data_IF_648658406224
#
_entry.id   IF_648658406224
#
_cell.length_a   1.000
_cell.length_b   1.000
_cell.length_c   1.000
_cell.angle_alpha   90.00
_cell.angle_beta   90.00
_cell.angle_gamma   90.00
#
_symmetry.space_group_name_H-M   'P 1'
#
loop_
_entity.id
_entity.type
_entity.pdbx_description
1 polymer ?
#
# COMPACT_ATOMS: atom_id res chain seq x y z
N UNK A 1 1.54 42.51 36.47
CA UNK A 1 1.17 41.84 35.45
C UNK A 1 2.70 41.39 34.76
N UNK A 2 2.59 40.16 34.88
CA UNK A 2 3.68 39.80 34.60
C UNK A 2 3.83 37.71 33.80
N UNK A 3 2.13 37.69 33.68
CA UNK A 3 1.81 36.04 33.58
C UNK A 3 2.09 35.51 32.06
N UNK A 4 1.82 36.49 30.86
CA UNK A 4 2.36 36.36 29.70
C UNK A 4 3.44 36.16 29.44
N UNK A 5 4.88 36.80 30.01
CA UNK A 5 6.12 36.48 29.64
C UNK A 5 6.58 34.12 29.87
N UNK A 6 5.51 33.75 31.14
CA UNK A 6 5.69 32.59 31.04
C UNK A 6 4.76 31.82 29.79
N UNK A 7 3.72 32.03 29.25
CA UNK A 7 2.44 31.83 28.38
C UNK A 7 3.56 31.28 26.76
N UNK A 8 4.60 32.62 26.71
CA UNK A 8 5.22 32.61 25.52
C UNK A 8 5.92 31.73 25.05
N UNK A 9 6.86 31.33 26.27
CA UNK A 9 7.84 30.19 26.27
C UNK A 9 7.00 28.78 25.87
N UNK A 10 6.08 28.56 27.03
CA UNK A 10 5.44 27.02 26.66
C UNK A 10 4.58 26.93 25.14
N UNK A 11 4.14 28.18 24.34
CA UNK A 11 3.90 27.94 23.19
C UNK A 11 4.93 27.70 22.13
N UNK A 12 6.19 28.23 22.67
CA UNK A 12 7.69 28.33 21.29
C UNK A 12 7.57 26.71 21.42
N UNK A 13 7.23 26.38 22.74
CA UNK A 13 8.12 24.66 22.95
C UNK A 13 6.88 23.63 22.42
N UNK A 14 5.88 24.00 22.63
CA UNK A 14 4.89 23.49 21.79
C UNK A 14 4.89 23.48 20.35
N UNK A 15 4.74 24.54 19.68
CA UNK A 15 5.20 24.49 17.89
C UNK A 15 6.54 24.30 17.78
N UNK A 16 7.62 23.83 18.32
CA UNK A 16 8.43 23.39 18.16
C UNK A 16 8.58 21.56 18.01
N UNK A 17 7.59 21.04 19.25
CA UNK A 17 7.12 20.01 19.32
C UNK A 17 6.23 19.54 18.26
N UNK A 18 5.16 20.53 17.79
CA UNK A 18 4.36 20.14 16.71
C UNK A 18 4.98 19.87 15.73
N UNK A 19 6.00 21.12 15.09
CA UNK A 19 6.74 21.36 13.67
C UNK A 19 7.36 19.77 13.65
N UNK A 20 8.34 19.57 14.57
CA UNK A 20 9.24 17.83 14.90
C UNK A 20 8.38 16.74 15.02
N UNK A 21 7.09 16.40 15.41
CA UNK A 21 6.07 15.55 15.11
C UNK A 21 5.66 15.65 13.84
N UNK A 22 5.06 16.12 13.20
CA UNK A 22 4.50 17.02 12.13
C UNK A 22 5.50 16.61 10.86
N UNK A 23 6.57 17.14 11.07
CA UNK A 23 8.39 16.71 10.11
C UNK A 23 8.17 15.18 10.03
N UNK A 24 8.37 14.90 11.49
CA UNK A 24 8.71 13.04 11.88
C UNK A 24 7.21 12.19 11.33
N UNK A 25 6.62 12.66 12.06
CA UNK A 25 5.23 11.73 11.29
C UNK A 25 4.79 11.57 9.96
N UNK A 26 5.33 13.01 9.01
CA UNK A 26 5.21 13.02 7.76
C UNK A 26 5.82 12.48 6.69
N UNK A 27 7.08 12.60 7.40
CA UNK A 27 8.63 11.93 6.57
C UNK A 27 8.25 10.43 7.04
N UNK A 28 7.89 9.91 8.62
CA UNK A 28 7.65 8.39 8.39
C UNK A 28 6.67 7.63 7.64
N UNK A 29 5.17 8.57 7.59
CA UNK A 29 4.10 8.37 6.56
C UNK A 29 4.82 8.30 5.46
N UNK A 30 5.29 9.41 4.57
CA UNK A 30 5.66 9.64 3.44
C UNK A 30 6.56 8.30 3.35
N UNK A 31 7.66 7.48 4.03
CA UNK A 31 8.87 6.89 3.68
C UNK A 31 8.56 5.38 3.53
N UNK A 32 7.36 4.90 4.68
CA UNK A 32 6.83 3.73 4.91
C UNK A 32 5.40 3.18 3.95
N UNK A 33 4.47 4.36 3.92
CA UNK A 33 3.24 4.49 3.18
C UNK A 33 3.66 4.19 1.81
N UNK A 34 4.86 4.88 1.03
CA UNK A 34 5.26 5.02 -0.31
C UNK A 34 6.04 3.44 -0.57
N UNK A 35 6.52 3.25 0.43
CA UNK A 35 7.22 2.02 0.79
C UNK A 35 6.06 0.76 -0.01
N UNK A 36 5.13 1.17 0.77
CA UNK A 36 4.09 0.08 0.92
C UNK A 36 3.11 0.19 -0.88
N UNK A 37 2.99 1.44 -1.03
CA UNK A 37 2.66 1.59 -1.78
C UNK A 37 3.14 1.75 -3.59
N UNK A 38 4.18 1.55 -3.18
CA UNK A 38 5.42 1.44 -4.65
C UNK A 38 5.67 0.26 -4.65
N UNK A 39 6.38 -0.61 -3.49
CA UNK A 39 7.22 -1.68 -3.59
C UNK A 39 6.41 -3.19 -3.77
N UNK A 40 4.79 -2.72 -4.16
CA UNK A 40 3.90 -4.11 -4.58
C UNK A 40 3.99 -5.17 -3.29
N UNK A 41 2.81 -5.91 -3.18
CA UNK A 41 2.63 -7.18 -2.53
C UNK A 41 4.17 -7.58 -2.14
N UNK A 42 4.68 -8.31 -2.84
CA UNK A 42 6.01 -9.00 -2.22
C UNK A 42 6.35 -8.58 -0.47
N UNK A 43 7.00 -7.32 -1.18
CA UNK A 43 7.69 -6.33 -0.22
C UNK A 43 6.78 -6.03 1.13
N UNK A 44 5.34 -6.43 1.47
CA UNK A 44 4.51 -6.13 2.36
C UNK A 44 4.67 -7.70 2.79
N UNK A 45 4.71 -8.82 2.26
CA UNK A 45 4.94 -9.62 2.94
C UNK A 45 6.17 -10.50 3.56
N UNK A 46 7.24 -9.90 2.91
CA UNK A 46 8.51 -9.98 3.52
C UNK A 46 8.37 -9.34 5.02
N UNK A 47 7.73 -8.42 5.04
CA UNK A 47 8.13 -6.89 5.93
C UNK A 47 6.75 -7.39 7.51
N UNK A 48 6.03 -8.11 6.84
CA UNK A 48 5.06 -9.00 8.10
C UNK A 48 5.64 -9.89 8.28
N UNK A 49 6.26 -10.85 7.73
CA UNK A 49 6.95 -12.19 8.21
C UNK A 49 7.88 -11.78 9.56
N UNK A 50 8.61 -11.02 8.80
CA UNK A 50 9.53 -10.45 9.63
C UNK A 50 9.47 -9.69 11.04
N UNK A 51 8.27 -8.81 10.58
CA UNK A 51 7.53 -8.30 12.08
C UNK A 51 7.24 -8.86 13.08
N UNK A 52 6.39 -10.31 12.52
CA UNK A 52 5.69 -11.56 13.32
C UNK A 52 7.22 -12.42 13.64
N UNK A 53 7.82 -12.80 12.98
CA UNK A 53 9.28 -13.56 13.59
C UNK A 53 9.96 -13.06 15.05
N UNK A 54 10.42 -11.22 14.86
CA UNK A 54 10.51 -10.42 15.48
C UNK A 54 9.58 -10.00 17.13
N UNK A 55 8.40 -9.97 16.56
CA UNK A 55 7.62 -10.30 17.65
C UNK A 55 6.78 -11.45 19.00
N UNK A 56 7.19 -12.40 17.96
CA UNK A 56 6.66 -13.86 18.71
C UNK A 56 7.93 -14.44 19.20
N UNK A 57 9.30 -14.08 18.80
CA UNK A 57 10.74 -14.66 18.63
C UNK A 57 10.45 -16.21 18.06
N UNK A 58 10.10 -16.35 16.92
CA UNK A 58 9.77 -17.31 15.82
C UNK A 58 11.73 -18.32 15.82
N UNK A 59 11.44 -19.13 15.81
CA UNK A 59 12.62 -20.30 15.26
C UNK A 59 12.47 -20.15 14.01
N UNK A 60 13.77 -21.07 13.41
CA UNK A 60 13.94 -20.71 11.84
C UNK A 60 12.68 -21.85 11.04
N UNK A 61 12.13 -23.04 11.64
CA UNK A 61 11.21 -23.50 11.11
C UNK A 61 10.21 -23.15 10.88
N UNK A 62 9.84 -21.87 11.97
CA UNK A 62 8.26 -21.64 12.77
C UNK A 62 8.43 -20.35 11.76
N UNK A 63 9.54 -19.49 11.50
CA UNK A 63 9.20 -18.53 10.30
C UNK A 63 9.28 -19.10 9.29
N UNK A 64 9.62 -20.34 8.27
CA UNK A 64 9.45 -20.62 7.15
C UNK A 64 7.81 -20.97 6.82
N UNK A 65 7.14 -21.60 7.88
CA UNK A 65 5.68 -22.04 8.05
C UNK A 65 5.36 -21.18 8.27
N UNK A 66 5.27 -19.96 8.88
CA UNK A 66 4.55 -18.50 8.90
C UNK A 66 4.79 -17.57 7.82
N UNK A 67 6.19 -17.63 6.82
CA UNK A 67 6.02 -16.85 6.34
C UNK A 67 5.39 -17.33 4.65
N UNK A 68 5.39 -19.23 4.40
CA UNK A 68 4.44 -19.62 3.63
C UNK A 68 2.97 -18.81 3.98
N UNK A 69 2.49 -19.32 4.93
CA UNK A 69 0.82 -18.78 5.08
C UNK A 69 0.47 -17.16 5.36
N UNK A 70 2.08 -16.65 5.34
CA UNK A 70 1.25 -14.65 4.87
C UNK A 70 1.67 -14.53 3.15
N UNK A 71 2.21 -15.25 2.61
CA UNK A 71 2.53 -15.80 1.40
C UNK A 71 1.12 -16.34 0.83
N UNK A 72 0.54 -17.25 0.60
CA UNK A 72 -1.20 -17.99 0.39
C UNK A 72 -1.82 -17.06 1.14
N UNK A 73 -2.04 -16.49 1.90
CA UNK A 73 -2.96 -15.67 2.14
C UNK A 73 -2.39 -13.81 1.44
N UNK A 74 -1.97 -13.65 1.27
CA UNK A 74 -1.36 -12.11 -0.14
C UNK A 74 -1.55 -12.79 -1.29
N UNK A 75 -1.53 -14.31 -1.49
CA UNK A 75 -2.45 -14.24 -2.82
C UNK A 75 -3.51 -14.08 -2.60
N UNK A 76 -4.11 -14.66 -2.00
CA UNK A 76 -5.83 -15.21 -2.20
C UNK A 76 -6.36 -13.40 -1.91
N UNK A 77 -5.51 -12.18 -1.19
CA UNK A 77 -5.99 -10.99 -1.23
C UNK A 77 -5.53 -10.17 -2.51
N UNK A 78 -4.60 -10.58 -3.13
CA UNK A 78 -4.25 -10.60 -4.20
C UNK A 78 -5.74 -10.90 -5.43
N UNK A 79 -6.22 -12.00 -5.37
CA UNK A 79 -7.25 -12.80 -5.88
C UNK A 79 -8.22 -11.91 -6.63
N UNK A 80 -8.91 -11.91 -4.87
CA UNK A 80 -10.35 -11.03 -4.20
C UNK A 80 -10.20 -9.66 -4.89
N UNK A 81 -8.80 -9.06 -4.70
CA UNK A 81 -8.56 -7.62 -5.09
C UNK A 81 -8.95 -7.51 -6.87
N UNK A 82 -8.30 -8.35 -7.71
CA UNK A 82 -8.15 -8.28 -8.97
C UNK A 82 -9.88 -8.89 -9.04
N UNK A 83 -10.50 -10.26 -8.71
CA UNK A 83 -12.14 -10.01 -9.44
C UNK A 83 -13.10 -8.82 -8.98
N UNK A 84 -12.65 -7.74 -7.87
CA UNK A 84 -13.52 -6.70 -7.61
C UNK A 84 -13.13 -5.52 -7.70
N UNK A 85 -11.96 -5.67 -8.36
CA UNK A 85 -10.99 -4.12 -9.20
C UNK A 85 -12.21 -3.40 -10.20
N UNK A 86 -12.18 -4.24 -11.53
CA UNK A 86 -13.29 -3.35 -12.38
C UNK A 86 -14.62 -2.66 -11.71
N UNK A 87 -15.11 -3.63 -10.62
CA UNK A 87 -16.33 -3.22 -9.85
C UNK A 87 -16.07 -1.78 -9.55
N UNK A 88 -14.80 -1.84 -8.36
CA UNK A 88 -14.72 -0.64 -7.81
C UNK A 88 -14.43 0.80 -8.35
N UNK A 89 -13.83 0.14 -9.92
CA UNK A 89 -13.57 1.71 -10.78
C UNK A 89 -14.71 2.13 -11.26
N UNK A 90 -15.79 0.45 -11.52
CA UNK A 90 -17.29 1.67 -11.97
C UNK A 90 -18.24 2.28 -11.04
N UNK A 91 -17.76 1.44 -9.78
CA UNK A 91 -18.66 2.76 -8.97
C UNK A 91 -18.28 4.08 -8.75
N UNK A 92 -16.67 4.21 -8.34
CA UNK A 92 -15.99 5.01 -8.58
C UNK A 92 -16.12 5.60 -9.83
N UNK A 93 -16.39 5.82 -11.15
CA UNK A 93 -16.41 6.24 -12.06
C UNK A 93 -17.60 7.19 -12.05
N UNK A 94 -18.73 6.37 -11.75
CA UNK A 94 -20.19 6.96 -11.63
C UNK A 94 -20.26 7.79 -10.24
N UNK A 95 -20.00 8.37 -9.39
CA UNK A 95 -19.58 8.75 -8.30
C UNK A 95 -19.03 9.96 -8.90
N UNK A 96 -17.65 10.15 -9.70
CA UNK A 96 -17.17 11.37 -10.33
C UNK A 96 -18.20 11.59 -10.84
N UNK A 97 -18.77 11.06 -12.29
CA UNK A 97 -19.78 11.63 -13.04
C UNK A 97 -20.99 12.20 -12.26
N UNK A 98 -21.36 11.62 -10.92
CA UNK A 98 -22.33 12.80 -10.29
C UNK A 98 -21.45 13.90 -9.54
N UNK A 99 -20.60 13.68 -9.23
CA UNK A 99 -20.30 14.96 -8.27
C UNK A 99 -19.84 15.74 -9.75
N UNK A 100 -19.28 15.84 -10.62
CA UNK A 100 -19.32 16.76 -11.95
C UNK A 100 -20.37 17.68 -12.60
N UNK A 101 -21.48 17.70 -11.88
CA UNK A 101 -23.05 17.88 -12.09
C UNK A 101 -22.73 19.08 -11.15
N UNK A 102 -22.45 19.12 -10.20
CA UNK A 102 -21.95 20.47 -8.98
C UNK A 102 -21.08 21.31 -9.51
N UNK A 103 -20.23 20.73 -10.04
CA UNK A 103 -19.20 21.78 -10.19
C UNK A 103 -18.80 22.64 -11.25
N UNK A 104 -18.23 23.66 -10.82
CA UNK A 104 -17.83 24.36 -12.22
C UNK A 104 -17.43 23.97 -13.04
N UNK A 105 -17.00 24.84 -14.20
CA UNK A 105 -16.09 24.15 -15.25
C UNK A 105 -14.44 24.07 -14.54
N UNK A 106 -14.11 24.77 -14.83
CA UNK A 106 -13.05 24.99 -13.37
C UNK A 106 -12.42 24.00 -12.72
N UNK A 107 -13.47 23.43 -11.80
CA UNK A 107 -13.63 22.18 -10.74
C UNK A 107 -13.35 21.03 -11.76
N UNK A 108 -14.29 20.64 -12.20
CA UNK A 108 -14.70 19.54 -13.28
C UNK A 108 -13.29 19.12 -14.01
N UNK A 109 -12.04 19.94 -14.12
CA UNK A 109 -10.70 20.19 -14.56
C UNK A 109 -9.85 19.45 -13.67
N UNK A 110 -10.22 20.37 -12.33
CA UNK A 110 -9.34 19.63 -11.55
C UNK A 110 -9.92 17.85 -10.84
N UNK A 111 -10.81 18.19 -10.56
CA UNK A 111 -11.01 17.03 -10.21
C UNK A 111 -10.75 15.70 -11.53
N UNK A 112 -10.99 15.95 -12.95
CA UNK A 112 -10.28 15.12 -14.20
C UNK A 112 -8.95 14.93 -13.69
N UNK A 113 -7.83 15.74 -13.37
CA UNK A 113 -6.90 16.09 -13.42
C UNK A 113 -6.44 14.89 -11.76
N UNK A 114 -7.09 15.08 -11.11
CA UNK A 114 -7.23 14.30 -9.87
C UNK A 114 -7.52 12.76 -9.91
N UNK A 115 -8.65 12.19 -10.89
CA UNK A 115 -8.76 10.71 -11.24
C UNK A 115 -8.13 10.32 -12.17
N UNK A 116 -7.61 11.01 -13.44
CA UNK A 116 -6.39 10.79 -14.29
C UNK A 116 -5.11 9.87 -13.03
N UNK A 117 -4.57 10.77 -12.12
CA UNK A 117 -3.72 10.50 -11.40
C UNK A 117 -3.63 9.25 -10.48
N UNK A 118 -5.11 9.23 -10.01
CA UNK A 118 -5.40 7.57 -9.60
C UNK A 118 -5.67 6.78 -10.43
N UNK A 119 -5.80 7.02 -11.52
CA UNK A 119 -6.31 5.84 -12.64
C UNK A 119 -5.13 5.34 -13.00
N UNK A 120 -3.86 5.85 -12.68
CA UNK A 120 -2.65 5.76 -13.54
C UNK A 120 -2.01 4.58 -12.53
N UNK A 121 -1.87 5.46 -11.24
CA UNK A 121 -1.56 4.44 -10.23
C UNK A 121 -2.23 2.75 -9.89
N UNK A 122 -3.44 2.90 -10.38
CA UNK A 122 -4.05 1.29 -10.17
C UNK A 122 -3.63 1.27 -11.85
N UNK A 123 -3.78 1.48 -12.67
CA UNK A 123 -2.87 0.66 -14.25
C UNK A 123 -1.50 0.11 -13.52
N UNK A 124 -0.83 0.97 -13.32
CA UNK A 124 0.81 0.35 -12.85
C UNK A 124 0.59 -0.75 -12.19
N UNK A 125 -0.67 -1.01 -11.10
CA UNK A 125 -0.41 -2.14 -10.36
C UNK A 125 -1.06 -3.10 -10.88
N UNK A 126 -1.46 -2.76 -12.11
CA UNK A 126 -2.67 -3.96 -12.92
C UNK A 126 -1.50 -4.82 -13.91
N UNK A 127 -0.79 -3.71 -14.62
CA UNK A 127 0.36 -4.08 -15.57
C UNK A 127 1.46 -4.82 -15.11
N UNK A 128 1.71 -4.31 -13.38
CA UNK A 128 3.18 -5.18 -13.06
C UNK A 128 2.45 -6.77 -12.14
N UNK A 129 1.11 -6.87 -12.26
CA UNK A 129 0.54 -8.19 -11.48
C UNK A 129 0.44 -8.90 -12.67
N UNK A 130 0.00 -8.83 -14.22
CA UNK A 130 -0.22 -9.66 -15.41
C UNK A 130 1.56 -10.08 -15.25
N UNK A 131 2.30 -9.14 -15.05
CA UNK A 131 3.72 -10.16 -15.55
C UNK A 131 4.22 -10.39 -14.32
N UNK A 132 3.83 -10.43 -13.13
CA UNK A 132 4.31 -11.16 -12.00
C UNK A 132 3.73 -12.78 -12.04
N UNK A 133 2.40 -12.53 -12.22
CA UNK A 133 1.58 -14.33 -13.00
C UNK A 133 1.88 -14.98 -13.52
N UNK A 134 2.32 -14.24 -15.17
CA UNK A 134 3.27 -15.07 -15.89
C UNK A 134 4.11 -15.73 -15.77
N UNK A 135 5.30 -14.56 -15.00
CA UNK A 135 6.42 -14.83 -14.81
C UNK A 135 6.61 -16.22 -13.37
N UNK A 136 5.54 -16.39 -12.43
CA UNK A 136 5.21 -17.63 -11.54
C UNK A 136 4.76 -18.57 -12.21
N UNK A 137 4.07 -18.80 -13.67
CA UNK A 137 3.65 -19.64 -13.82
C UNK A 137 4.39 -20.40 -14.64
N UNK A 138 5.28 -19.74 -15.32
CA UNK A 138 6.52 -19.71 -15.90
C UNK A 138 7.51 -20.82 -15.30
N UNK A 139 7.69 -20.29 -13.58
CA UNK A 139 8.60 -20.96 -13.15
C UNK A 139 8.11 -22.25 -12.77
N UNK A 140 7.07 -22.14 -12.12
CA UNK A 140 6.03 -23.62 -11.66
C UNK A 140 6.03 -24.54 -12.66
N UNK A 141 6.10 -24.09 -14.09
CA UNK A 141 6.19 -24.78 -15.58
C UNK A 141 7.28 -25.57 -15.44
N UNK A 142 8.98 -24.58 -15.09
CA UNK A 142 9.77 -25.14 -15.12
C UNK A 142 9.99 -26.16 -13.91
N UNK A 143 9.67 -25.80 -12.76
CA UNK A 143 9.58 -26.61 -11.50
C UNK A 143 9.01 -28.06 -12.23
N UNK A 144 8.18 -28.11 -11.68
CA UNK A 144 7.30 -29.06 -12.39
C UNK A 144 7.97 -29.95 -13.90
N UNK A 145 8.70 -29.36 -14.93
CA UNK A 145 9.14 -30.07 -16.03
C UNK A 145 10.65 -30.83 -15.71
N UNK A 146 11.48 -30.05 -14.77
CA UNK A 146 12.80 -30.39 -13.96
C UNK A 146 12.61 -31.74 -13.26
N UNK A 147 11.48 -31.91 -12.09
CA UNK A 147 11.60 -32.52 -11.45
C UNK A 147 10.11 -33.72 -11.44
N UNK A 148 10.44 -34.79 -12.27
CA UNK A 148 10.00 -35.91 -12.34
C UNK A 148 9.48 -36.32 -10.50
N UNK A 149 7.58 -36.61 -10.58
CA UNK A 149 7.20 -36.35 -10.01
C UNK A 149 7.56 -37.32 -8.66
N UNK A 150 7.52 -36.85 -7.55
CA UNK A 150 8.20 -38.12 -6.28
C UNK A 150 6.47 -38.84 -6.24
N UNK A 151 6.70 -40.24 -6.16
CA UNK A 151 5.47 -40.57 -6.29
C UNK A 151 4.94 -41.26 -7.37
#
# INVERSE_FOLDING_TARGET
MKKWKLWTGSILIFLAGVSIGAAGTGLYVRHRVMTVLQGGTPAVATLFTTMLARRLDLSDPQEKAVSKTVTETQGRLRELRRQYQPEARKIISIGIAQIKTELSPQQQKKLDEMYARFNERWKVQEIRQENLGENLGTREKIWEENLGTPY
#
